data_IF_401715070371
#
_entry.id   IF_401715070371
#
_cell.length_a   1.000
_cell.length_b   1.000
_cell.length_c   1.000
_cell.angle_alpha   90.00
_cell.angle_beta   90.00
_cell.angle_gamma   90.00
#
_symmetry.space_group_name_H-M   'P 1'
#
loop_
_entity.id
_entity.type
_entity.pdbx_description
1 polymer ?
#
# COMPACT_ATOMS: atom_id res chain seq x y z
N UNK A 1 9.82 -7.72 11.54
CA UNK A 1 9.12 -8.65 10.45
C UNK A 1 8.35 -7.56 9.89
N UNK A 2 7.90 -7.66 8.36
CA UNK A 2 7.48 -6.91 7.48
C UNK A 2 5.87 -6.79 8.14
N UNK A 3 5.72 -5.05 7.73
CA UNK A 3 3.97 -5.07 8.53
C UNK A 3 3.00 -5.79 7.14
N UNK A 4 1.70 -6.46 7.83
CA UNK A 4 0.58 -6.97 6.82
C UNK A 4 0.23 -6.34 5.65
N UNK A 5 0.50 -4.79 5.82
CA UNK A 5 0.08 -4.22 4.54
C UNK A 5 1.22 -4.13 3.43
N UNK A 6 2.20 -4.19 4.01
CA UNK A 6 3.53 -4.39 3.65
C UNK A 6 3.99 -5.36 2.70
N UNK A 7 3.46 -6.66 3.04
CA UNK A 7 2.99 -7.53 2.66
C UNK A 7 2.00 -7.80 1.36
N UNK A 8 1.41 -7.17 1.62
CA UNK A 8 0.04 -6.96 0.58
C UNK A 8 0.79 -6.27 -0.28
N UNK A 9 0.77 -4.72 -0.30
CA UNK A 9 2.11 -3.71 -1.07
C UNK A 9 3.20 -4.83 -2.28
N UNK A 10 3.85 -5.38 -1.52
CA UNK A 10 4.99 -6.15 -1.98
C UNK A 10 3.98 -7.40 -3.12
N UNK A 11 3.13 -8.24 -2.49
CA UNK A 11 2.42 -9.14 -3.39
C UNK A 11 1.63 -8.59 -4.76
N UNK A 12 1.17 -7.38 -4.17
CA UNK A 12 0.54 -6.35 -5.72
C UNK A 12 1.27 -5.58 -6.11
N UNK A 13 2.97 -5.44 -6.07
CA UNK A 13 3.81 -4.77 -6.87
C UNK A 13 4.45 -6.07 -7.66
N UNK A 14 4.54 -7.18 -7.19
CA UNK A 14 4.75 -8.26 -8.24
C UNK A 14 4.12 -8.73 -9.04
N UNK A 15 2.41 -9.09 -9.10
CA UNK A 15 1.49 -8.91 -9.82
C UNK A 15 2.06 -8.11 -10.65
N UNK A 16 2.41 -6.89 -11.00
CA UNK A 16 2.49 -5.59 -11.58
C UNK A 16 1.42 -5.19 -12.15
N UNK A 17 0.11 -5.51 -11.51
CA UNK A 17 -1.39 -4.75 -11.83
C UNK A 17 -1.19 -3.22 -11.38
N UNK A 18 -0.58 -2.90 -10.56
CA UNK A 18 -0.84 -1.53 -9.85
C UNK A 18 0.38 -1.11 -10.44
N UNK A 19 0.33 0.07 -12.10
CA UNK A 19 1.75 0.46 -12.53
C UNK A 19 1.84 2.10 -11.68
N UNK A 20 1.01 2.30 -10.96
CA UNK A 20 1.12 3.68 -10.42
C UNK A 20 2.34 3.27 -8.81
N UNK A 21 1.40 1.88 -8.31
CA UNK A 21 2.42 2.00 -7.15
C UNK A 21 3.52 1.27 -7.48
N UNK A 22 3.98 1.03 -8.75
CA UNK A 22 5.24 0.33 -9.15
C UNK A 22 6.08 1.79 -9.53
N UNK A 23 5.98 2.53 -10.49
CA UNK A 23 6.08 3.25 -10.53
C UNK A 23 6.69 4.67 -9.32
N UNK A 24 5.96 4.64 -8.59
CA UNK A 24 6.17 5.60 -7.05
C UNK A 24 7.82 4.46 -6.31
N UNK A 25 7.24 3.04 -6.01
CA UNK A 25 8.67 2.80 -5.55
C UNK A 25 9.63 2.67 -6.30
N UNK A 26 9.60 2.19 -7.76
CA UNK A 26 10.67 2.30 -8.75
C UNK A 26 11.32 3.53 -8.44
N UNK A 27 10.83 4.65 -8.54
CA UNK A 27 11.09 6.04 -8.70
C UNK A 27 11.86 6.18 -7.19
N UNK A 28 11.47 6.21 -5.99
CA UNK A 28 11.90 5.86 -4.86
C UNK A 28 13.30 5.45 -4.87
N UNK A 29 13.41 3.60 -5.09
CA UNK A 29 14.69 3.06 -5.64
C UNK A 29 15.46 3.53 -6.49
N UNK A 30 14.93 4.33 -7.11
CA UNK A 30 15.72 4.93 -8.53
C UNK A 30 17.39 5.34 -7.96
N UNK A 31 17.93 5.58 -6.72
CA UNK A 31 18.80 5.83 -6.49
C UNK A 31 19.75 4.59 -5.73
N UNK A 32 18.67 3.62 -5.86
CA UNK A 32 19.21 2.68 -4.90
C UNK A 32 18.83 0.76 -6.17
N UNK A 33 20.48 0.44 -6.98
CA UNK A 33 20.17 -0.39 -7.95
C UNK A 33 19.79 -2.08 -7.33
N UNK A 34 19.92 -2.16 -6.18
CA UNK A 34 19.64 -2.97 -5.39
C UNK A 34 18.48 -3.63 -5.01
N UNK A 35 17.84 -2.24 -4.52
CA UNK A 35 15.97 -2.04 -4.46
C UNK A 35 15.59 -2.50 -5.43
N UNK A 36 15.83 -1.40 -6.67
CA UNK A 36 15.47 -2.01 -7.93
C UNK A 36 15.17 -3.16 -8.47
N UNK A 37 16.75 -3.49 -8.62
CA UNK A 37 16.58 -5.61 -8.86
C UNK A 37 15.67 -6.45 -8.02
N UNK A 38 15.80 -5.99 -6.26
CA UNK A 38 14.13 -6.98 -6.03
C UNK A 38 13.11 -6.14 -6.19
N UNK A 39 13.04 -5.04 -6.89
CA UNK A 39 11.31 -4.35 -7.08
C UNK A 39 10.65 -5.37 -8.17
N UNK A 40 11.76 -5.63 -9.72
CA UNK A 40 11.94 -6.28 -10.55
C UNK A 40 11.96 -7.27 -10.82
N UNK A 41 12.64 -8.82 -9.54
CA UNK A 41 13.13 -10.13 -9.39
C UNK A 41 11.56 -10.57 -8.54
N UNK A 42 11.17 -9.33 -8.12
CA UNK A 42 10.10 -9.94 -7.32
C UNK A 42 8.27 -10.56 -7.81
N UNK A 43 8.22 -11.50 -7.57
CA UNK A 43 7.66 -12.48 -8.22
C UNK A 43 6.16 -13.08 -7.67
N UNK A 44 5.06 -13.00 -7.77
CA UNK A 44 3.82 -13.69 -6.79
C UNK A 44 4.17 -15.64 -6.33
N UNK A 45 4.53 -15.70 -7.70
CA UNK A 45 4.97 -17.44 -7.08
C UNK A 45 5.86 -17.76 -6.16
N UNK A 46 6.95 -16.58 -6.05
CA UNK A 46 8.18 -17.04 -5.27
C UNK A 46 7.80 -16.14 -4.19
N UNK A 47 6.81 -16.57 -2.66
CA UNK A 47 7.00 -16.06 -1.53
C UNK A 47 8.41 -15.40 -0.86
N UNK A 48 9.69 -16.05 -1.08
CA UNK A 48 10.72 -15.36 -0.63
C UNK A 48 11.16 -13.62 -1.14
N UNK A 49 10.80 -13.58 -2.51
CA UNK A 49 10.88 -12.60 -3.04
C UNK A 49 9.98 -11.58 -2.94
N UNK A 50 8.80 -11.81 -2.67
CA UNK A 50 7.80 -10.88 -1.88
C UNK A 50 8.29 -10.39 -1.11
N UNK A 51 8.79 -11.86 0.37
CA UNK A 51 9.14 -11.15 1.47
C UNK A 51 10.08 -10.24 1.56
N UNK A 52 11.12 -10.48 0.89
CA UNK A 52 12.34 -9.50 0.47
C UNK A 52 11.86 -8.29 0.04
N UNK A 53 10.95 -8.12 -1.00
CA UNK A 53 10.61 -6.34 -0.98
C UNK A 53 9.90 -6.05 0.34
N UNK A 54 9.29 -6.72 0.46
CA UNK A 54 8.58 -6.41 1.84
C UNK A 54 8.78 -5.64 3.23
N UNK A 55 10.25 -6.27 3.18
CA UNK A 55 10.98 -6.29 4.49
C UNK A 55 12.40 -5.00 3.87
N UNK A 56 12.28 -4.45 2.36
CA UNK A 56 13.03 -3.69 1.48
C UNK A 56 11.80 -2.31 1.88
N UNK A 57 10.63 -2.60 1.41
CA UNK A 57 10.23 -1.23 1.97
C UNK A 57 9.67 -0.84 3.02
N UNK A 58 10.25 -1.70 3.77
CA UNK A 58 9.96 -1.34 5.47
C UNK A 58 11.45 -0.58 6.22
N UNK A 59 12.00 -0.97 5.78
CA UNK A 59 13.73 -0.24 5.85
C UNK A 59 13.69 1.17 5.31
N UNK A 60 13.02 1.15 3.94
CA UNK A 60 12.90 2.39 3.82
C UNK A 60 11.58 3.16 3.70
N UNK A 61 10.34 2.81 4.54
CA UNK A 61 9.57 3.85 5.18
C UNK A 61 10.14 4.37 6.28
N UNK A 62 10.92 3.66 7.21
CA UNK A 62 11.45 3.79 8.54
C UNK A 62 12.53 4.99 8.33
N UNK A 63 13.47 5.13 7.21
CA UNK A 63 14.43 5.96 6.66
C UNK A 63 13.04 7.39 6.14
N UNK A 64 12.35 6.80 5.67
CA UNK A 64 11.58 8.11 5.01
C UNK A 64 10.08 8.08 5.51
N UNK A 65 9.59 8.68 6.57
CA UNK A 65 7.99 8.90 6.61
C UNK A 65 7.48 9.55 5.56
N UNK A 66 7.96 10.16 4.90
CA UNK A 66 7.47 11.11 3.65
C UNK A 66 6.80 10.02 2.69
N UNK A 67 7.90 9.57 1.66
CA UNK A 67 8.01 7.67 1.63
C UNK A 67 6.55 7.25 2.21
N UNK A 68 6.71 7.04 3.39
CA UNK A 68 5.13 5.66 3.85
C UNK A 68 4.08 6.30 4.05
N UNK A 69 3.98 7.30 3.73
CA UNK A 69 2.95 8.37 3.79
C UNK A 69 2.06 8.05 2.20
N UNK A 70 2.86 8.22 1.73
CA UNK A 70 2.91 8.54 -0.31
C UNK A 70 2.93 6.79 -0.55
N UNK A 71 3.20 6.01 -0.18
CA UNK A 71 2.99 4.79 -0.40
C UNK A 71 1.38 4.09 0.17
N UNK A 72 1.34 4.51 1.53
CA UNK A 72 -0.02 4.11 1.85
C UNK A 72 -1.15 5.26 1.08
N UNK A 73 -0.88 6.32 0.49
CA UNK A 73 -1.60 6.95 -0.22
C UNK A 73 -2.21 5.98 -1.21
N UNK A 74 -1.12 6.11 -1.86
CA UNK A 74 -1.27 5.16 -3.63
C UNK A 74 -1.81 3.80 -3.37
N UNK A 75 -2.24 3.13 -2.26
CA UNK A 75 -2.08 2.07 -1.64
C UNK A 75 -4.03 1.81 -1.91
N UNK A 76 -4.02 2.84 -0.64
CA UNK A 76 -5.37 3.05 -0.90
C UNK A 76 -6.22 3.50 -2.27
N UNK A 77 -5.71 4.10 -2.90
CA UNK A 77 -6.13 4.49 -4.61
C UNK A 77 -6.14 3.34 -5.34
N UNK A 78 -5.58 2.49 -5.13
CA UNK A 78 -5.37 0.70 -5.77
C UNK A 78 -6.35 0.18 -4.74
N UNK A 79 -6.56 0.15 -3.57
CA UNK A 79 -7.52 -1.06 -2.93
C UNK A 79 -9.26 -0.13 -3.37
N UNK A 80 -9.05 1.02 -2.92
CA UNK A 80 -10.46 1.88 -3.59
C UNK A 80 -10.93 1.95 -5.21
N UNK A 81 -9.79 1.70 -6.17
CA UNK A 81 -10.52 1.53 -7.30
C UNK A 81 -10.69 -0.06 -7.36
N UNK A 82 -10.09 -1.08 -6.63
CA UNK A 82 -10.22 -2.72 -6.85
C UNK A 82 -11.92 -3.10 -5.95
N UNK A 83 -12.14 -2.34 -4.95
CA UNK A 83 -13.45 -2.01 -4.65
C UNK A 83 -14.41 -1.32 -5.28
N UNK A 84 -14.49 -0.24 -6.17
CA UNK A 84 -15.25 0.68 -7.08
C UNK A 84 -15.36 -0.55 -8.26
N UNK A 85 -14.39 -1.77 -9.42
CA UNK A 85 -15.08 -2.35 -9.40
C UNK A 85 -15.71 -3.66 -9.13
N UNK A 86 -16.06 -3.61 -7.59
CA UNK A 86 -16.77 -4.78 -7.25
C UNK A 86 -18.03 -4.17 -6.94
N UNK A 87 -18.42 -2.84 -6.83
CA UNK A 87 -20.04 -2.24 -6.14
C UNK A 87 -19.72 -2.10 -4.98
N UNK A 88 -18.94 -1.50 -4.21
CA UNK A 88 -18.56 -0.81 -2.82
C UNK A 88 -18.47 0.78 -2.66
N UNK A 89 -19.51 1.62 -2.58
CA UNK A 89 -20.02 2.75 -1.86
C UNK A 89 -18.49 3.45 -1.37
N UNK A 90 -18.11 4.41 -1.81
CA UNK A 90 -17.14 5.09 -0.76
C UNK A 90 -17.42 6.50 -0.49
N UNK A 91 -17.74 6.74 0.92
CA UNK A 91 -17.89 7.84 1.38
C UNK A 91 -16.39 8.49 1.43
N UNK A 92 -15.90 9.74 1.16
CA UNK A 92 -15.11 10.11 1.16
C UNK A 92 -15.42 11.89 2.24
N UNK A 93 -15.30 11.85 3.35
CA UNK A 93 -15.35 13.23 3.85
C UNK A 93 -14.32 14.45 4.00
N UNK A 94 -14.08 14.84 3.36
CA UNK A 94 -13.14 16.09 3.56
C UNK A 94 -13.48 17.10 4.46
N UNK A 95 -13.25 17.28 5.66
CA UNK A 95 -13.61 18.28 6.83
C UNK A 95 -12.95 18.35 8.15
N UNK A 96 -12.12 19.35 8.60
CA UNK A 96 -11.26 18.99 9.63
C UNK A 96 -12.80 19.05 10.68
N UNK A 97 -12.35 18.04 11.32
CA UNK A 97 -12.79 17.21 12.60
C UNK A 97 -12.30 17.41 13.76
N UNK A 98 -12.44 18.29 14.85
CA UNK A 98 -11.56 17.87 16.16
C UNK A 98 -12.75 16.97 16.92
N UNK A 99 -12.31 15.83 17.67
CA UNK A 99 -13.09 14.69 17.86
C UNK A 99 -12.53 13.76 17.39
N UNK A 100 -12.24 12.24 18.69
CA UNK A 100 -11.84 10.79 18.83
C UNK A 100 -11.93 10.32 17.09
N UNK A 101 -11.04 10.09 16.61
CA UNK A 101 -11.03 9.60 15.00
C UNK A 101 -11.12 7.73 15.72
N UNK A 102 -11.87 7.14 15.36
CA UNK A 102 -11.99 6.01 15.07
C UNK A 102 -12.31 5.36 13.61
N UNK A 103 -11.39 4.83 12.74
CA UNK A 103 -12.03 3.98 11.82
C UNK A 103 -11.40 2.54 11.86
N UNK A 104 -12.76 2.02 11.36
CA UNK A 104 -12.88 1.06 11.31
C UNK A 104 -13.25 0.54 9.90
N UNK A 105 -12.56 -0.22 9.42
CA UNK A 105 -13.17 -0.45 8.14
C UNK A 105 -14.49 -1.76 7.79
N UNK A 106 -14.96 -2.04 8.42
CA UNK A 106 -15.92 -2.97 8.45
C UNK A 106 -16.95 -2.23 9.06
N UNK A 107 -18.20 -1.71 8.85
CA UNK A 107 -19.20 -1.42 10.21
C UNK A 107 -20.92 -2.02 9.47
N UNK A 108 -20.91 -3.39 10.12
CA UNK A 108 -22.52 -3.93 9.98
C UNK A 108 -23.28 -3.82 11.65
N UNK A 109 -24.26 -3.04 10.68
CA UNK A 109 -25.51 -2.89 11.78
C UNK A 109 -25.85 -1.23 11.72
N UNK A 110 -27.40 -1.39 11.67
CA UNK A 110 -27.36 -0.20 12.30
C UNK A 110 -27.22 0.91 13.32
N UNK A 111 -26.74 2.38 12.58
CA UNK A 111 -26.26 3.21 13.98
C UNK A 111 -27.99 4.14 13.39
N UNK A 112 -28.23 4.41 14.73
CA UNK A 112 -29.43 5.61 15.08
C UNK A 112 -28.93 6.21 15.79
N UNK A 113 -28.74 7.63 15.45
CA UNK A 113 -28.35 8.47 16.10
C UNK A 113 -29.29 9.22 17.45
#
# INVERSE_FOLDING_TARGET
MPDEILMSIATTLATKAATGLYDLVKSRFGKDREAVAELEAADPERPETVRALAERLATVEQADAAFADELRGEWQRVEGGRQTATGGVNNQVTGTVHGKVLQAGDIHGDISF
#
